data_IF_069597849413
#
_entry.id   IF_069597849413
#
_cell.length_a   1.000
_cell.length_b   1.000
_cell.length_c   1.000
_cell.angle_alpha   90.00
_cell.angle_beta   90.00
_cell.angle_gamma   90.00
#
_symmetry.space_group_name_H-M   'P 1'
#
loop_
_entity.id
_entity.type
_entity.pdbx_description
1 polymer ?
#
# COMPACT_ATOMS: atom_id res chain seq x y z
N UNK A 1 7.22 5.31 10.46
CA UNK A 1 5.93 6.37 10.31
C UNK A 1 6.24 6.81 9.07
N UNK A 2 5.18 6.19 7.89
CA UNK A 2 5.36 7.21 6.74
C UNK A 2 5.04 8.54 6.80
N UNK A 3 5.56 9.40 6.49
CA UNK A 3 4.81 10.41 6.59
C UNK A 3 5.13 11.55 5.48
N UNK A 4 4.35 11.92 4.97
CA UNK A 4 4.88 12.98 3.67
C UNK A 4 4.04 14.28 3.76
N UNK A 5 5.06 15.46 4.27
CA UNK A 5 4.98 16.89 4.49
C UNK A 5 4.23 17.06 3.22
N UNK A 6 3.83 16.63 2.00
CA UNK A 6 2.87 16.96 1.14
C UNK A 6 2.01 15.72 0.50
N UNK A 7 0.82 16.91 0.05
CA UNK A 7 0.27 15.81 -0.98
C UNK A 7 0.65 14.88 -2.35
N UNK A 8 0.14 13.87 -1.90
CA UNK A 8 0.59 12.60 -2.90
C UNK A 8 -0.40 12.93 -4.00
N UNK A 9 0.34 12.76 -5.47
CA UNK A 9 -0.62 12.39 -6.84
C UNK A 9 -1.38 11.15 -7.08
N UNK A 10 -2.14 11.04 -7.54
CA UNK A 10 -2.78 9.69 -8.04
C UNK A 10 -2.41 8.37 -6.99
N UNK A 11 -3.17 9.08 -5.87
CA UNK A 11 -3.14 7.86 -4.88
C UNK A 11 -4.56 6.73 -5.63
N UNK A 12 -4.02 5.63 -5.15
CA UNK A 12 -4.96 4.64 -5.44
C UNK A 12 -4.74 3.58 -3.89
N UNK A 13 -6.06 2.98 -3.71
CA UNK A 13 -5.81 1.86 -2.93
C UNK A 13 -5.75 0.35 -3.96
N UNK A 14 -5.26 -0.34 -3.06
CA UNK A 14 -4.78 -1.64 -4.46
C UNK A 14 -5.50 -3.11 -3.61
N UNK A 15 -6.06 -4.10 -4.70
CA UNK A 15 -6.34 -4.98 -3.97
C UNK A 15 -4.96 -6.09 -4.58
N UNK A 16 -4.49 -6.66 -3.88
CA UNK A 16 -3.09 -7.28 -4.65
C UNK A 16 -3.71 -9.14 -4.43
N UNK A 17 -3.14 -10.10 -5.55
CA UNK A 17 -2.93 -11.41 -5.04
C UNK A 17 -1.92 -11.56 -5.78
N UNK A 18 -0.89 -12.77 -4.93
CA UNK A 18 0.33 -13.41 -5.01
C UNK A 18 0.04 -14.09 -6.60
N UNK A 19 0.98 -13.97 -7.59
CA UNK A 19 1.33 -14.41 -8.80
C UNK A 19 2.32 -15.23 -8.85
N UNK A 20 3.49 -14.63 -8.23
CA UNK A 20 5.20 -15.44 -7.92
C UNK A 20 5.19 -15.01 -6.46
N UNK A 21 6.44 -15.41 -6.14
CA UNK A 21 7.66 -16.20 -4.92
C UNK A 21 8.73 -16.50 -5.52
N UNK A 22 9.59 -15.48 -5.17
CA UNK A 22 10.89 -16.23 -5.82
C UNK A 22 11.65 -16.34 -4.48
N UNK A 23 13.14 -17.14 -5.37
CA UNK A 23 13.56 -18.43 -3.80
C UNK A 23 14.47 -17.35 -2.80
N UNK A 24 14.05 -16.36 -2.49
CA UNK A 24 14.04 -15.20 -1.42
C UNK A 24 13.04 -14.78 -0.31
N UNK A 25 11.85 -15.26 -1.08
CA UNK A 25 10.83 -14.89 -1.03
C UNK A 25 10.36 -13.58 -0.83
N UNK A 26 10.18 -13.00 -1.89
CA UNK A 26 9.68 -11.89 -2.32
C UNK A 26 8.95 -11.96 -3.43
N UNK A 27 7.52 -11.73 -2.98
CA UNK A 27 6.43 -11.75 -4.02
C UNK A 27 6.48 -11.06 -4.81
N UNK A 28 5.66 -11.06 -6.19
CA UNK A 28 5.35 -10.57 -7.12
C UNK A 28 3.58 -10.78 -6.70
N UNK A 29 2.86 -9.15 -7.24
CA UNK A 29 1.51 -8.87 -6.84
C UNK A 29 0.94 -8.80 -8.30
N UNK A 30 0.02 -9.34 -8.70
CA UNK A 30 -1.24 -8.62 -9.80
C UNK A 30 -1.84 -7.43 -8.88
N UNK A 31 -2.63 -6.51 -9.36
CA UNK A 31 -3.01 -5.43 -8.39
C UNK A 31 -4.58 -5.12 -9.28
N UNK A 32 -6.01 -4.71 -8.35
CA UNK A 32 -7.23 -4.69 -8.74
C UNK A 32 -6.92 -2.66 -8.07
N UNK A 33 -7.62 -2.12 -8.73
CA UNK A 33 -8.04 -0.95 -8.37
C UNK A 33 -9.05 -0.94 -7.56
N UNK A 34 -9.33 -0.45 -6.02
CA UNK A 34 -10.74 -0.75 -5.44
C UNK A 34 -10.77 0.69 -4.82
N UNK A 35 -10.08 1.85 -5.18
CA UNK A 35 -9.66 3.21 -5.11
C UNK A 35 -9.19 4.22 -5.33
N UNK A 36 -9.44 5.14 -5.61
CA UNK A 36 -8.38 6.34 -6.43
C UNK A 36 -8.89 7.78 -5.80
N UNK A 37 -7.82 8.70 -5.44
CA UNK A 37 -8.08 10.25 -5.28
C UNK A 37 -6.98 11.23 -6.67
N UNK A 38 -7.09 11.78 -7.01
CA UNK A 38 -5.97 12.56 -8.12
C UNK A 38 -5.08 13.26 -6.71
N UNK A 39 -5.41 13.61 -5.72
CA UNK A 39 -4.53 13.95 -4.62
C UNK A 39 -5.01 13.26 -3.49
N UNK A 40 -4.23 12.79 -2.45
CA UNK A 40 -4.56 12.53 -0.85
C UNK A 40 -4.00 13.87 -0.42
N UNK A 41 -3.81 14.59 0.59
CA UNK A 41 -3.77 15.48 1.28
C UNK A 41 -3.87 15.49 2.76
N UNK A 42 -2.69 16.24 3.42
CA UNK A 42 -2.48 15.67 5.16
C UNK A 42 -4.10 16.22 5.81
N UNK A 43 -4.96 17.64 4.95
CA UNK A 43 -6.07 18.19 5.27
C UNK A 43 -7.25 17.31 5.25
N UNK A 44 -7.17 16.49 4.60
CA UNK A 44 -8.25 15.49 4.33
C UNK A 44 -8.05 14.31 3.97
N UNK A 45 -7.62 13.07 4.87
CA UNK A 45 -7.09 12.58 5.52
C UNK A 45 -8.47 11.44 4.88
N UNK A 46 -7.49 9.80 4.38
CA UNK A 46 -8.25 8.94 4.36
C UNK A 46 -8.42 7.66 5.55
N UNK A 47 -9.19 7.60 5.82
CA UNK A 47 -9.70 6.24 6.53
C UNK A 47 -9.84 5.03 5.99
N UNK A 48 -9.63 3.58 5.78
CA UNK A 48 -9.22 2.39 5.26
C UNK A 48 -10.13 1.36 6.34
N UNK A 49 -11.43 1.09 6.22
CA UNK A 49 -11.19 -0.23 7.26
C UNK A 49 -11.12 -1.45 5.87
N UNK A 50 -10.24 -2.57 6.17
CA UNK A 50 -9.70 -3.84 6.13
C UNK A 50 -9.74 -4.81 6.80
N UNK A 51 -9.56 -6.06 6.29
CA UNK A 51 -9.48 -7.06 7.29
C UNK A 51 -8.28 -8.34 6.44
N UNK A 52 -7.48 -8.50 7.62
CA UNK A 52 -6.08 -9.24 7.14
C UNK A 52 -6.72 -10.68 7.15
N UNK A 53 -6.58 -11.40 6.08
CA UNK A 53 -6.46 -12.84 6.03
C UNK A 53 -5.46 -13.55 6.52
N UNK A 54 -4.84 -14.35 7.78
CA UNK A 54 -3.35 -14.33 7.76
C UNK A 54 -2.69 -13.53 7.73
N UNK A 55 -1.33 -13.95 7.15
CA UNK A 55 -0.37 -13.61 6.76
C UNK A 55 -0.03 -12.75 5.33
N UNK A 56 -0.96 -13.03 4.39
CA UNK A 56 -0.90 -13.11 3.35
C UNK A 56 -1.33 -11.17 3.05
N UNK A 57 -0.53 -10.66 2.12
CA UNK A 57 -0.78 -9.19 1.88
C UNK A 57 -2.16 -9.20 0.69
N UNK A 58 -3.34 -8.36 1.39
CA UNK A 58 -4.17 -8.47 0.38
C UNK A 58 -4.46 -6.90 -0.43
N UNK A 59 -4.04 -6.03 0.06
CA UNK A 59 -3.85 -4.65 0.13
C UNK A 59 -2.56 -3.98 0.00
N UNK A 60 -3.12 -2.94 -0.89
CA UNK A 60 -1.69 -2.26 -1.05
C UNK A 60 -1.86 -0.88 -1.04
N UNK A 61 -1.19 0.70 -1.47
CA UNK A 61 -1.31 1.64 -2.00
C UNK A 61 -0.35 1.58 -3.01
N UNK A 62 -0.61 3.00 -3.90
CA UNK A 62 0.35 3.64 -4.60
C UNK A 62 -0.13 4.89 -5.32
N UNK A 63 1.35 5.55 -5.37
CA UNK A 63 1.08 7.48 -5.02
C UNK A 63 1.76 7.60 -6.60
N UNK A 64 1.92 8.87 -6.84
CA UNK A 64 3.23 9.80 -7.27
C UNK A 64 4.02 10.51 -6.00
N UNK A 65 5.04 9.99 -5.77
CA UNK A 65 5.78 11.00 -4.77
C UNK A 65 6.03 12.90 -5.65
N UNK A 66 7.03 13.35 -4.90
CA UNK A 66 7.52 14.86 -5.38
C UNK A 66 8.14 15.06 -6.46
N UNK A 67 8.57 14.06 -6.67
CA UNK A 67 9.75 13.55 -8.14
C UNK A 67 8.86 13.00 -8.95
N UNK A 68 7.91 12.42 -9.08
CA UNK A 68 6.69 12.22 -9.90
C UNK A 68 6.87 10.17 -10.05
N UNK A 69 7.94 9.65 -8.76
CA UNK A 69 7.52 8.52 -9.11
C UNK A 69 7.10 7.74 -8.73
N UNK A 70 6.96 6.38 -9.08
CA UNK A 70 5.37 5.31 -8.93
C UNK A 70 6.10 4.78 -7.71
N UNK A 71 5.23 4.62 -6.77
CA UNK A 71 6.04 4.53 -5.18
C UNK A 71 4.55 3.38 -5.19
N UNK A 72 5.24 2.31 -4.42
CA UNK A 72 3.81 1.34 -4.29
C UNK A 72 3.96 0.44 -3.05
N UNK A 73 3.26 -0.01 -2.40
CA UNK A 73 3.72 -0.60 -0.97
C UNK A 73 2.25 -1.53 -0.74
N UNK A 74 2.39 -2.82 -0.26
CA UNK A 74 1.62 -3.36 0.27
C UNK A 74 1.10 -3.22 1.75
N UNK A 75 0.07 -3.15 2.13
CA UNK A 75 0.35 -2.66 3.66
C UNK A 75 0.10 -4.42 4.72
N UNK A 76 0.65 -4.46 5.00
CA UNK A 76 0.70 -5.88 6.56
C UNK A 76 0.69 -5.04 7.89
N UNK A 77 0.17 -5.89 8.43
CA UNK A 77 0.27 -5.77 10.11
C UNK A 77 1.65 -7.21 10.82
N UNK A 78 2.04 -6.36 11.72
CA UNK A 78 3.24 -7.11 12.48
C UNK A 78 2.19 -8.24 13.20
N UNK A 79 2.86 -9.14 13.39
CA UNK A 79 2.57 -10.70 14.22
C UNK A 79 2.76 -10.42 15.95
N UNK A 80 3.87 -9.32 15.81
CA UNK A 80 4.52 -9.08 17.17
C UNK A 80 3.71 -8.25 17.93
N UNK A 81 2.97 -7.09 17.36
CA UNK A 81 2.57 -5.80 17.91
C UNK A 81 1.61 -5.23 17.32
N UNK A 82 1.01 -5.90 16.23
CA UNK A 82 -0.30 -5.51 16.05
C UNK A 82 0.11 -3.87 15.05
N UNK A 83 1.12 -3.55 14.61
CA UNK A 83 1.78 -2.27 14.24
C UNK A 83 1.52 -2.50 12.48
N UNK A 84 0.72 -1.50 12.00
CA UNK A 84 1.14 -1.12 10.55
C UNK A 84 2.44 -0.91 9.53
N UNK A 85 2.44 -1.83 8.55
CA UNK A 85 3.89 -2.20 7.79
C UNK A 85 3.54 -1.04 6.34
N UNK A 86 3.86 -0.60 5.45
CA UNK A 86 4.33 -0.35 4.35
C UNK A 86 5.60 -1.21 4.11
N UNK A 87 5.63 -1.78 3.19
CA UNK A 87 6.74 -2.55 2.48
C UNK A 87 6.26 -2.62 0.99
N UNK A 88 7.96 -1.60 0.03
CA UNK A 88 7.62 -1.72 -0.77
C UNK A 88 7.80 -3.84 -1.80
N UNK A 89 7.01 -2.94 -2.81
CA UNK A 89 6.92 -3.96 -4.01
C UNK A 89 7.54 -3.82 -5.14
#
# INVERSE_FOLDING_TARGET
MFSSPAGVKNFKVLKLSITDVDDNGKATFSTEELYALPTLTPERPLVLGMTFFGSTPHYGISFLDEKGEHKRFFIDQSGEDGSVLLVAF
#
